data_IF_390804943992
#
_entry.id   IF_390804943992
#
_cell.length_a   1.000
_cell.length_b   1.000
_cell.length_c   1.000
_cell.angle_alpha   90.00
_cell.angle_beta   90.00
_cell.angle_gamma   90.00
#
_symmetry.space_group_name_H-M   'P 1'
#
loop_
_entity.id
_entity.type
_entity.pdbx_description
1 polymer ?
#
# COMPACT_ATOMS: atom_id res chain seq x y z
N UNK A 1 2.77 18.95 0.91
CA UNK A 1 2.73 17.70 0.23
C UNK A 1 2.86 16.60 1.36
N UNK A 2 2.25 15.53 1.33
CA UNK A 2 3.42 14.24 1.91
C UNK A 2 4.01 13.41 1.25
N UNK A 3 4.64 13.04 1.69
CA UNK A 3 5.45 11.99 1.13
C UNK A 3 5.20 10.16 1.48
N UNK A 4 4.84 9.67 0.53
CA UNK A 4 4.61 8.20 -0.07
C UNK A 4 5.61 7.50 0.56
N UNK A 5 5.73 7.34 1.69
CA UNK A 5 6.80 6.25 3.04
C UNK A 5 5.92 5.91 3.79
N UNK A 6 6.29 5.17 4.59
CA UNK A 6 5.51 4.38 6.27
C UNK A 6 6.37 5.09 7.09
N UNK A 7 5.57 5.41 7.96
CA UNK A 7 5.92 5.81 8.90
C UNK A 7 4.70 6.32 10.43
N UNK A 8 5.60 5.68 11.47
CA UNK A 8 5.15 5.98 13.02
C UNK A 8 5.63 7.09 13.96
N UNK A 9 5.07 7.04 14.90
CA UNK A 9 5.23 8.41 16.06
C UNK A 9 7.10 8.33 16.05
N UNK A 10 7.38 6.95 16.86
CA UNK A 10 9.00 6.88 16.76
C UNK A 10 9.82 6.21 15.77
N UNK A 11 9.22 5.32 14.95
CA UNK A 11 10.25 4.65 13.71
C UNK A 11 11.11 3.75 14.49
N UNK A 12 11.09 3.35 15.29
CA UNK A 12 11.65 2.31 16.37
C UNK A 12 12.46 1.46 15.24
N UNK A 13 11.49 0.74 14.75
CA UNK A 13 11.50 -0.74 13.55
C UNK A 13 11.24 0.57 12.22
N UNK A 14 12.09 -0.49 11.24
CA UNK A 14 12.31 -0.12 9.74
C UNK A 14 12.47 -1.15 8.69
N UNK A 15 12.06 -0.70 7.73
CA UNK A 15 11.92 -1.82 6.77
C UNK A 15 11.63 -1.66 5.42
N UNK A 16 11.02 -3.03 5.00
CA UNK A 16 10.06 -3.29 3.53
C UNK A 16 9.08 -4.01 3.98
N UNK A 17 8.52 -3.91 2.53
CA UNK A 17 7.39 -4.73 2.43
C UNK A 17 7.35 -5.06 0.49
N UNK A 18 6.90 -6.57 0.19
CA UNK A 18 6.93 -6.24 -0.87
C UNK A 18 5.32 -7.30 -1.05
N UNK A 19 5.04 -7.06 -2.04
CA UNK A 19 3.70 -8.16 -2.50
C UNK A 19 3.35 -8.50 -3.77
N UNK A 20 2.95 -9.55 -4.38
CA UNK A 20 2.50 -9.86 -5.26
C UNK A 20 0.66 -9.69 -5.31
N UNK A 21 0.13 -8.74 -6.44
CA UNK A 21 -0.89 -8.84 -6.91
C UNK A 21 -1.93 -10.05 -6.78
N UNK A 22 -3.35 -10.03 -6.22
CA UNK A 22 -3.84 -11.41 -5.99
C UNK A 22 -4.75 -11.34 -7.61
N UNK A 23 -4.94 -12.63 -8.27
CA UNK A 23 -5.32 -12.64 -9.53
C UNK A 23 -6.55 -12.36 -9.62
N UNK A 24 -7.83 -12.66 -8.80
CA UNK A 24 -8.84 -12.25 -8.28
C UNK A 24 -9.60 -11.50 -7.86
N UNK A 25 -9.18 -11.50 -6.60
CA UNK A 25 -9.69 -10.23 -5.17
C UNK A 25 -7.96 -9.23 -4.92
N UNK A 26 -7.82 -8.59 -5.96
CA UNK A 26 -6.73 -6.96 -5.59
C UNK A 26 -8.16 -6.00 -5.39
N UNK A 27 -6.75 -5.20 -5.23
CA UNK A 27 -7.46 -3.88 -4.16
C UNK A 27 -8.07 -2.97 -5.64
N UNK A 28 -7.89 -3.24 -6.84
CA UNK A 28 -8.60 -2.52 -8.11
C UNK A 28 -10.22 -3.12 -8.08
N UNK A 29 -10.02 -4.41 -8.44
CA UNK A 29 -11.22 -5.26 -7.69
C UNK A 29 -12.30 -5.06 -6.80
N UNK A 30 -11.60 -5.07 -5.83
CA UNK A 30 -11.90 -4.81 -4.44
C UNK A 30 -12.90 -3.45 -4.43
N UNK A 31 -11.74 -2.13 -4.84
CA UNK A 31 -12.86 -1.13 -4.60
C UNK A 31 -13.86 -0.48 -5.90
N UNK A 32 -13.52 -1.38 -7.13
CA UNK A 32 -14.70 -1.26 -7.86
C UNK A 32 -15.97 -2.35 -7.68
N UNK A 33 -16.03 -3.19 -6.98
CA UNK A 33 -17.04 -4.33 -6.39
C UNK A 33 -17.63 -3.14 -5.04
N UNK A 34 -17.05 -1.92 -4.47
CA UNK A 34 -17.20 -1.19 -3.52
C UNK A 34 -17.70 0.04 -4.47
N UNK A 35 -17.80 -0.01 -5.56
CA UNK A 35 -18.26 1.54 -6.44
C UNK A 35 -17.42 2.98 -5.89
N UNK A 36 -16.27 2.57 -5.63
CA UNK A 36 -14.82 3.53 -4.80
C UNK A 36 -13.84 3.93 -6.13
N UNK A 37 -14.14 3.06 -7.32
CA UNK A 37 -13.32 3.86 -8.45
C UNK A 37 -14.01 3.43 -9.38
N UNK A 38 -13.87 4.10 -10.79
CA UNK A 38 -14.67 3.38 -12.05
C UNK A 38 -13.32 2.65 -12.89
N UNK A 39 -14.09 2.33 -13.92
CA UNK A 39 -13.02 1.16 -15.13
C UNK A 39 -11.42 2.19 -15.37
N UNK A 40 -11.78 3.34 -15.82
CA UNK A 40 -10.53 3.96 -16.00
C UNK A 40 -9.67 4.48 -15.26
N UNK A 41 -9.55 4.24 -14.09
CA UNK A 41 -9.04 4.37 -12.71
C UNK A 41 -8.02 3.52 -12.13
N UNK A 42 -6.98 3.45 -11.83
CA UNK A 42 -5.87 2.60 -11.17
C UNK A 42 -5.37 3.14 -10.29
N UNK A 43 -5.22 2.28 -9.71
CA UNK A 43 -4.65 1.67 -8.23
C UNK A 43 -2.57 1.78 -8.29
N UNK A 44 -2.23 2.95 -8.00
CA UNK A 44 -0.93 3.27 -8.53
C UNK A 44 -0.19 2.92 -6.82
N UNK A 45 -0.52 3.16 -5.56
CA UNK A 45 -0.38 2.75 -4.16
C UNK A 45 -0.89 2.42 -3.28
N UNK A 46 -0.77 1.71 -2.03
CA UNK A 46 -1.56 1.45 -0.88
C UNK A 46 -0.76 2.02 0.35
N UNK A 47 -1.72 2.53 1.50
CA UNK A 47 -0.62 2.79 3.02
C UNK A 47 -1.95 2.06 3.72
N UNK A 48 -1.84 1.14 4.77
CA UNK A 48 -2.15 0.54 5.49
C UNK A 48 -1.83 1.25 7.20
N UNK A 49 -2.58 1.56 8.17
CA UNK A 49 -2.13 1.87 9.27
C UNK A 49 -2.69 1.15 10.30
N UNK A 50 -2.36 0.34 11.33
CA UNK A 50 -3.43 -0.48 12.30
C UNK A 50 -3.50 -0.22 13.46
N UNK A 51 -3.66 1.38 13.80
CA UNK A 51 -3.91 2.37 14.90
C UNK A 51 -2.59 2.15 15.69
N UNK A 52 -3.36 2.25 16.85
CA UNK A 52 -2.55 2.38 18.53
C UNK A 52 -2.74 0.85 18.87
N UNK A 53 -1.55 -0.42 18.96
CA UNK A 53 -1.74 -1.09 19.34
C UNK A 53 -1.40 -1.80 20.87
N UNK A 54 -1.84 -1.82 21.60
CA UNK A 54 -1.55 -2.09 23.04
C UNK A 54 -1.11 -3.96 23.52
N UNK A 55 -0.81 -4.21 22.77
CA UNK A 55 -0.36 -5.99 22.21
C UNK A 55 -1.38 -6.78 21.81
N UNK A 56 -2.81 -6.13 21.84
CA UNK A 56 -3.46 -6.53 20.68
C UNK A 56 -4.32 -6.05 19.96
N UNK A 57 -4.83 -5.97 18.27
CA UNK A 57 -5.39 -5.59 17.57
C UNK A 57 -6.18 -5.79 17.15
N UNK A 58 -6.96 -4.70 17.52
CA UNK A 58 -8.71 -4.63 17.27
C UNK A 58 -8.58 -3.67 15.95
N UNK A 59 -10.06 -4.39 15.18
CA UNK A 59 -10.23 -3.78 13.68
C UNK A 59 -10.71 -2.95 13.80
N UNK A 60 -11.22 -1.89 13.27
CA UNK A 60 -10.75 -1.73 12.09
C UNK A 60 -9.29 -1.23 11.68
N UNK A 61 -8.59 -2.02 10.43
CA UNK A 61 -7.24 -0.89 9.92
C UNK A 61 -7.74 0.38 9.22
N UNK A 62 -6.97 1.07 8.95
CA UNK A 62 -7.13 2.25 8.48
C UNK A 62 -6.17 2.46 6.68
N UNK A 63 -7.11 2.10 5.63
CA UNK A 63 -6.69 1.62 4.37
C UNK A 63 -6.49 3.26 3.47
N UNK A 64 -5.51 3.68 2.67
CA UNK A 64 -5.46 4.22 2.06
C UNK A 64 -5.25 3.96 0.02
N UNK A 65 -6.27 4.26 -0.31
CA UNK A 65 -5.71 3.88 -1.70
C UNK A 65 -5.02 4.83 -2.73
N UNK A 66 -4.26 4.80 -3.27
CA UNK A 66 -3.67 5.78 -4.53
C UNK A 66 -4.15 5.47 -5.88
N UNK A 67 -5.37 6.24 -6.09
CA UNK A 67 -5.78 6.29 -7.39
C UNK A 67 -5.68 7.63 -8.39
N UNK A 68 -5.61 6.98 -9.44
CA UNK A 68 -5.19 7.70 -10.12
C UNK A 68 -6.07 7.62 -11.76
N UNK A 69 -6.10 8.19 -12.58
CA UNK A 69 -6.82 7.96 -14.21
C UNK A 69 -5.16 7.92 -15.08
N UNK A 70 -5.36 8.19 -16.58
CA UNK A 70 -4.48 8.30 -17.67
C UNK A 70 -4.25 9.73 -17.80
N UNK A 71 -5.09 10.88 -17.67
CA UNK A 71 -4.73 12.22 -17.64
C UNK A 71 -4.30 12.74 -18.67
N UNK A 72 -4.45 11.57 -20.00
CA UNK A 72 -4.56 11.85 -21.90
C UNK A 72 -3.66 11.03 -22.03
N UNK A 73 -3.04 10.61 -21.36
CA UNK A 73 -1.53 9.52 -21.56
C UNK A 73 -2.09 8.21 -21.88
N UNK A 74 -1.28 7.53 -22.93
CA UNK A 74 -1.70 6.31 -23.46
C UNK A 74 -2.08 5.19 -22.83
N UNK A 75 -0.68 5.26 -21.13
CA UNK A 75 -0.55 4.20 -20.65
C UNK A 75 -0.16 4.55 -19.23
N UNK A 76 -0.32 3.64 -18.13
CA UNK A 76 0.43 4.10 -16.90
C UNK A 76 1.93 4.59 -17.24
N UNK A 77 2.68 4.12 -17.54
CA UNK A 77 4.30 4.26 -17.55
C UNK A 77 4.49 5.24 -18.32
N UNK A 78 3.78 5.51 -19.22
CA UNK A 78 3.99 7.26 -19.70
C UNK A 78 3.51 8.33 -19.16
N UNK A 79 2.54 7.66 -18.12
CA UNK A 79 1.98 8.60 -17.02
C UNK A 79 3.25 9.20 -16.17
N UNK A 80 3.47 8.22 -15.52
CA UNK A 80 4.89 7.98 -14.86
C UNK A 80 6.13 8.22 -14.53
N UNK A 81 6.44 8.14 -16.46
CA UNK A 81 8.02 8.79 -16.83
C UNK A 81 7.36 10.26 -17.24
N UNK A 82 6.12 10.90 -17.32
CA UNK A 82 5.66 11.99 -17.21
C UNK A 82 5.71 12.82 -16.03
N UNK A 83 5.47 12.31 -14.90
CA UNK A 83 4.89 12.92 -13.50
C UNK A 83 5.70 13.37 -12.76
N UNK A 84 7.41 12.89 -13.26
CA UNK A 84 8.91 13.20 -12.46
C UNK A 84 8.60 12.68 -10.68
N UNK A 85 9.14 13.21 -9.82
CA UNK A 85 9.22 13.21 -8.39
C UNK A 85 7.50 13.33 -7.83
N UNK A 86 6.48 13.96 -8.82
CA UNK A 86 4.71 13.74 -8.17
C UNK A 86 4.00 13.76 -8.62
N UNK A 87 3.16 12.30 -8.46
CA UNK A 87 2.71 11.83 -9.35
C UNK A 87 0.97 12.13 -8.57
N UNK A 88 -0.28 12.91 -9.81
CA UNK A 88 -1.27 13.24 -9.28
C UNK A 88 -2.14 12.21 -8.94
N UNK A 89 -2.42 11.88 -7.81
CA UNK A 89 -3.32 10.38 -7.37
C UNK A 89 -4.51 10.80 -5.99
N UNK A 90 -5.46 10.66 -6.43
CA UNK A 90 -7.01 10.67 -5.21
C UNK A 90 -6.37 9.93 -4.44
N UNK A 91 -6.81 10.23 -3.33
CA UNK A 91 -6.99 9.44 -1.95
C UNK A 91 -8.31 8.69 -1.68
N UNK A 92 -7.99 7.42 -1.94
CA UNK A 92 -9.61 6.45 -1.50
C UNK A 92 -9.11 6.26 -0.11
N UNK A 93 -10.26 6.83 1.21
CA UNK A 93 -9.69 6.35 2.50
C UNK A 93 -10.85 4.90 2.59
N UNK A 94 -10.70 4.13 3.25
CA UNK A 94 -11.49 2.67 3.73
C UNK A 94 -11.34 2.82 5.05
N UNK A 95 -12.03 2.08 5.97
CA UNK A 95 -11.92 1.32 7.16
C UNK A 95 -11.86 -0.38 6.63
N UNK A 96 -11.29 -1.09 6.69
CA UNK A 96 -11.53 -2.29 6.60
C UNK A 96 -10.91 -3.57 7.76
N UNK A 97 -11.44 -4.76 7.82
CA UNK A 97 -10.90 -5.68 8.78
C UNK A 97 -9.42 -6.33 7.65
N UNK A 98 -8.77 -6.50 9.15
CA UNK A 98 -7.07 -6.70 8.37
C UNK A 98 -6.75 -8.22 7.72
N UNK A 99 -7.70 -9.16 7.80
CA UNK A 99 -8.30 -10.42 7.55
C UNK A 99 -8.57 -9.62 5.69
N UNK A 100 -9.58 -8.29 5.82
CA UNK A 100 -10.01 -8.38 4.15
C UNK A 100 -8.56 -7.86 3.46
N UNK A 101 -7.58 -6.68 4.27
CA UNK A 101 -6.73 -6.41 3.84
C UNK A 101 -5.79 -7.10 3.57
N UNK A 102 -5.20 -7.76 4.17
CA UNK A 102 -4.37 -9.21 3.39
C UNK A 102 -5.00 -10.22 2.49
N UNK A 103 -6.09 -10.01 2.41
CA UNK A 103 -7.06 -10.82 1.30
C UNK A 103 -6.79 -10.21 -0.11
N UNK A 104 -6.14 -8.79 -0.23
CA UNK A 104 -5.83 -8.14 -1.10
C UNK A 104 -4.15 -8.36 -1.94
N UNK A 105 -4.07 -9.28 -1.62
CA UNK A 105 -2.41 -9.85 -1.77
C UNK A 105 -2.06 -11.24 -2.21
N UNK A 106 -1.39 -11.61 -3.33
CA UNK A 106 -1.34 -13.24 -3.39
C UNK A 106 -0.11 -13.65 -2.36
N UNK A 107 0.95 -13.08 -2.56
CA UNK A 107 1.45 -13.13 -0.97
C UNK A 107 2.08 -11.70 -0.52
N UNK A 108 1.99 -11.35 0.63
CA UNK A 108 3.06 -10.28 1.31
C UNK A 108 3.70 -10.60 2.33
N UNK A 109 5.06 -10.05 1.87
CA UNK A 109 5.84 -9.64 3.27
C UNK A 109 6.11 -8.30 3.46
N UNK A 110 6.59 -8.18 5.38
CA UNK A 110 7.17 -7.02 5.52
C UNK A 110 8.04 -7.93 6.52
N UNK A 111 9.43 -7.08 5.91
CA UNK A 111 10.35 -6.78 7.21
C UNK A 111 10.50 -5.66 8.19
N UNK A 112 10.86 -5.67 9.07
CA UNK A 112 10.90 -4.88 10.40
C UNK A 112 12.37 -5.30 10.85
N UNK A 113 13.56 -3.85 11.12
CA UNK A 113 14.57 -4.48 12.11
C UNK A 113 14.64 -3.14 13.15
N UNK A 114 15.31 -3.20 14.42
CA UNK A 114 15.18 -2.11 15.22
C UNK A 114 16.17 -1.07 14.33
N UNK A 115 15.91 0.11 14.20
CA UNK A 115 16.70 1.10 13.34
C UNK A 115 16.65 0.92 11.67
N UNK A 116 16.13 -0.57 11.49
CA UNK A 116 16.63 -0.88 9.90
C UNK A 116 17.81 -1.63 9.81
N UNK A 117 18.63 -2.36 11.12
CA UNK A 117 19.86 -2.54 11.29
C UNK A 117 20.02 -4.10 10.68
N UNK A 118 19.06 -4.25 9.97
CA UNK A 118 19.06 -5.47 9.20
C UNK A 118 18.86 -5.46 7.51
N UNK A 119 18.30 -4.07 7.40
CA UNK A 119 18.08 -3.61 6.11
C UNK A 119 19.46 -4.35 5.01
N UNK A 120 19.27 -4.78 3.71
CA UNK A 120 20.51 -5.33 3.40
C UNK A 120 21.66 -6.10 3.66
N UNK A 121 21.04 -6.65 4.65
CA UNK A 121 22.24 -7.77 4.93
C UNK A 121 21.81 -8.92 5.02
N UNK A 122 22.56 -10.27 4.64
CA UNK A 122 21.95 -11.50 4.47
C UNK A 122 22.22 -12.22 6.24
N UNK A 123 21.89 -12.81 6.40
CA UNK A 123 21.45 -13.94 7.31
C UNK A 123 22.13 -15.66 7.30
N UNK A 124 22.54 -16.05 7.91
CA UNK A 124 22.32 -17.46 7.88
C UNK A 124 21.15 -18.29 7.64
N UNK A 125 21.41 -18.85 6.50
CA UNK A 125 19.34 -19.77 6.90
C UNK A 125 20.16 -21.32 7.48
N UNK A 126 18.60 -21.59 8.15
CA UNK A 126 18.57 -22.87 9.08
C UNK A 126 18.06 -24.07 8.01
#
# INVERSE_FOLDING_TARGET
MDTFKASVQYNDMKGSAAADRADKENAAKWLKDNDLISDEEFVVGVKMWAGENHGIHDDPVYVTFFVTDLQGHPDLPSLLAASGDVIEARRVRVDMNLVDFFGLFKRLEVTLSNGGMLEGKSYPYE
#
